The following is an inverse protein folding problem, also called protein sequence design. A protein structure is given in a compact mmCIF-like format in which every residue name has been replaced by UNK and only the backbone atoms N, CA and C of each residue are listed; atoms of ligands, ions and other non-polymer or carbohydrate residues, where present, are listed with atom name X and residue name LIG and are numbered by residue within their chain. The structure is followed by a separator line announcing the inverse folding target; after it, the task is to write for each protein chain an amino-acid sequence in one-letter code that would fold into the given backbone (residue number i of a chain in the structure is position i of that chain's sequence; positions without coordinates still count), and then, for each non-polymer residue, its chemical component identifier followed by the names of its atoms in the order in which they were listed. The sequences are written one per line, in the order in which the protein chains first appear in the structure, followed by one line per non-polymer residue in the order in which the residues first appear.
data_IF_277167339779
#
_entry.id   IF_277167339779
#
_cell.length_a   1.000
_cell.length_b   1.000
_cell.length_c   1.000
_cell.angle_alpha   90.00
_cell.angle_beta   90.00
_cell.angle_gamma   90.00
#
_symmetry.space_group_name_H-M   'P 1'
#
loop_
_entity.id
_entity.type
_entity.pdbx_description
1 polymer ?
#
# COMPACT_ATOMS: atom_id res chain seq x y z
N UNK A 1 61.00 4.19 -16.70
CA UNK A 1 61.43 5.40 -15.75
C UNK A 1 60.09 5.80 -14.87
N UNK A 2 60.90 5.58 -13.68
CA UNK A 2 60.06 4.97 -12.30
C UNK A 2 59.19 6.10 -11.62
N UNK A 3 58.00 5.75 -11.27
CA UNK A 3 57.76 6.00 -9.85
C UNK A 3 58.07 7.31 -8.96
N UNK A 4 56.85 7.60 -8.89
CA UNK A 4 56.37 8.27 -7.37
C UNK A 4 55.52 8.05 -6.77
N UNK A 5 56.36 7.56 -5.33
CA UNK A 5 55.17 6.84 -3.91
C UNK A 5 54.62 7.88 -3.46
N UNK A 6 53.77 7.67 -2.76
CA UNK A 6 53.22 8.33 -1.55
C UNK A 6 54.55 8.32 -0.62
N UNK A 7 54.09 9.23 0.79
CA UNK A 7 55.14 9.53 1.38
C UNK A 7 54.61 10.55 3.04
N UNK A 8 53.51 10.39 3.90
CA UNK A 8 53.26 11.14 4.88
C UNK A 8 53.83 10.31 6.16
N UNK A 9 54.95 10.73 6.81
CA UNK A 9 55.73 10.11 7.93
C UNK A 9 54.37 11.09 9.34
N UNK A 10 54.49 10.39 10.37
CA UNK A 10 53.99 10.88 11.66
C UNK A 10 55.35 11.38 12.66
N UNK A 11 54.54 11.54 13.47
CA UNK A 11 55.07 11.72 15.41
C UNK A 11 55.20 13.33 15.37
N UNK A 12 55.51 13.07 17.16
CA UNK A 12 54.50 13.08 17.91
C UNK A 12 54.52 14.20 19.44
N UNK A 13 54.10 14.04 20.57
CA UNK A 13 54.58 14.20 21.71
C UNK A 13 52.98 14.86 22.09
N UNK A 14 52.63 14.81 23.51
CA UNK A 14 53.05 14.84 25.34
C UNK A 14 52.69 16.03 25.71
N UNK A 15 51.78 15.95 26.63
CA UNK A 15 51.87 17.01 27.93
C UNK A 15 50.49 17.22 28.45
N UNK A 16 50.20 16.87 29.60
CA UNK A 16 49.18 17.27 30.46
C UNK A 16 49.55 18.62 31.39
N UNK A 17 48.76 19.40 32.36
CA UNK A 17 47.51 18.43 33.37
C UNK A 17 46.61 19.51 33.91
N UNK A 18 45.37 19.15 34.49
CA UNK A 18 44.61 19.21 35.96
C UNK A 18 44.41 20.70 36.09
N UNK A 19 43.07 20.86 36.52
CA UNK A 19 42.25 21.23 37.99
C UNK A 19 41.07 21.64 37.92
N UNK A 20 40.42 20.27 39.49
CA UNK A 20 39.27 20.26 39.75
C UNK A 20 38.26 21.18 40.85
N UNK A 21 37.39 20.38 40.77
CA UNK A 21 36.26 21.26 42.07
C UNK A 21 34.66 21.75 40.86
N UNK A 22 33.56 21.15 41.63
CA UNK A 22 33.01 20.22 42.23
C UNK A 22 31.28 20.83 42.66
N UNK A 23 30.49 19.67 42.76
CA UNK A 23 29.53 19.27 43.59
C UNK A 23 27.70 20.11 42.39
N UNK A 24 26.68 19.92 43.33
CA UNK A 24 26.05 18.34 43.30
C UNK A 24 24.53 17.84 42.40
N UNK A 25 24.42 16.58 43.14
CA UNK A 25 23.03 16.21 42.71
C UNK A 25 21.99 16.55 42.08
N UNK A 26 21.27 15.50 41.22
CA UNK A 26 20.14 15.78 40.93
C UNK A 26 19.69 14.76 40.25
N UNK A 27 18.03 14.39 40.56
CA UNK A 27 17.33 13.40 41.18
C UNK A 27 16.69 12.77 39.28
N UNK A 28 16.72 11.48 38.99
CA UNK A 28 15.19 11.09 38.44
C UNK A 28 15.21 10.99 36.68
N UNK A 29 14.74 9.90 36.32
CA UNK A 29 14.67 9.68 34.77
C UNK A 29 14.93 8.76 34.10
N UNK A 30 14.05 7.47 34.14
CA UNK A 30 14.44 6.45 32.68
C UNK A 30 13.47 7.50 31.81
N UNK A 31 14.16 7.46 30.66
CA UNK A 31 13.32 8.11 29.73
C UNK A 31 14.10 6.58 28.53
N UNK A 32 13.79 5.33 28.03
CA UNK A 32 12.44 5.56 26.35
C UNK A 32 13.51 5.96 25.50
N UNK A 33 14.26 4.81 25.15
CA UNK A 33 14.67 4.57 23.94
C UNK A 33 13.70 5.19 22.37
N UNK A 34 14.14 5.91 21.45
CA UNK A 34 13.28 6.22 20.82
C UNK A 34 14.10 4.98 19.80
N UNK A 35 13.13 3.69 19.38
CA UNK A 35 12.82 4.35 17.71
C UNK A 35 11.98 3.23 17.48
N UNK A 36 11.03 2.69 18.01
CA UNK A 36 10.05 2.06 17.67
C UNK A 36 9.23 2.04 16.24
N UNK A 37 9.74 2.26 15.17
CA UNK A 37 8.82 2.65 14.10
C UNK A 37 7.81 1.56 13.57
N UNK A 38 6.51 1.30 14.70
CA UNK A 38 6.36 0.47 14.32
C UNK A 38 6.01 -0.42 13.28
N UNK A 39 5.91 -1.67 13.44
CA UNK A 39 6.19 -2.71 11.77
C UNK A 39 4.43 -3.06 12.67
N UNK A 40 3.57 -2.34 11.90
CA UNK A 40 1.75 -2.85 11.47
C UNK A 40 1.92 -4.15 11.10
N UNK A 41 1.20 -4.82 12.68
CA UNK A 41 1.43 -6.60 12.18
C UNK A 41 0.67 -7.01 10.96
N UNK A 42 1.54 -7.74 10.29
CA UNK A 42 1.01 -7.84 8.49
C UNK A 42 -0.03 -8.60 8.58
N UNK A 43 -1.20 -9.14 9.27
CA UNK A 43 -2.27 -9.90 9.35
C UNK A 43 -2.99 -9.76 10.37
N UNK A 44 -3.60 -8.65 9.72
CA UNK A 44 -5.29 -8.54 10.77
C UNK A 44 -6.31 -9.81 10.98
N UNK A 45 -6.86 -9.97 12.64
CA UNK A 45 -7.36 -11.17 12.74
C UNK A 45 -7.80 -12.03 11.24
N UNK A 46 -7.84 -13.10 10.80
CA UNK A 46 -7.98 -13.73 9.87
C UNK A 46 -9.88 -13.92 10.51
N UNK A 47 -10.88 -13.20 10.06
CA UNK A 47 -12.48 -13.20 10.09
C UNK A 47 -12.82 -14.25 9.63
N UNK A 48 -14.00 -15.03 10.40
CA UNK A 48 -14.72 -16.24 9.72
C UNK A 48 -15.28 -15.40 8.46
N UNK A 49 -16.02 -16.68 7.75
CA UNK A 49 -17.26 -16.15 7.11
C UNK A 49 -18.47 -15.29 7.64
N UNK A 50 -18.59 -16.21 8.47
CA UNK A 50 -19.99 -15.73 9.20
C UNK A 50 -19.47 -14.36 9.70
N UNK A 51 -18.33 -13.39 10.52
CA UNK A 51 -17.94 -12.61 10.69
C UNK A 51 -18.14 -11.47 9.16
N UNK A 52 -18.15 -11.70 8.40
CA UNK A 52 -17.62 -11.10 7.54
C UNK A 52 -18.93 -10.80 6.62
N UNK A 53 -19.71 -11.99 6.85
CA UNK A 53 -21.93 -11.75 6.19
C UNK A 53 -21.86 -10.84 7.65
N UNK A 54 -21.53 -10.43 8.60
CA UNK A 54 -22.18 -9.81 9.65
C UNK A 54 -21.95 -7.96 9.16
N UNK A 55 -20.71 -7.89 8.78
CA UNK A 55 -20.14 -6.85 8.43
C UNK A 55 -20.62 -6.04 7.13
N UNK A 56 -20.40 -6.57 6.70
CA UNK A 56 -20.56 -6.59 5.02
C UNK A 56 -21.67 -6.60 4.41
N UNK A 57 -22.50 -6.03 3.61
CA UNK A 57 -23.32 -6.36 2.47
C UNK A 57 -23.64 -7.18 2.10
N UNK A 58 -24.77 -8.29 1.52
CA UNK A 58 -24.79 -9.68 0.57
C UNK A 58 -23.57 -8.98 -0.61
N UNK A 59 -24.20 -7.89 -1.28
CA UNK A 59 -23.16 -7.19 -2.58
C UNK A 59 -21.76 -7.31 -2.52
N UNK A 60 -21.29 -6.89 -0.90
CA UNK A 60 -19.52 -7.00 -0.40
C UNK A 60 -19.15 -7.95 -0.50
N UNK A 61 -19.60 -9.21 0.36
CA UNK A 61 -19.46 -10.27 0.85
C UNK A 61 -19.21 -11.14 -0.02
N UNK A 62 -20.36 -11.00 -1.52
CA UNK A 62 -20.43 -11.73 -2.76
C UNK A 62 -18.86 -11.70 -3.40
N UNK A 63 -18.83 -10.02 -3.66
CA UNK A 63 -17.78 -9.62 -4.67
C UNK A 63 -16.08 -10.24 -3.90
N UNK A 64 -16.23 -9.58 -2.79
CA UNK A 64 -15.13 -9.70 -1.88
C UNK A 64 -14.41 -10.83 -1.28
N UNK A 65 -15.78 -12.18 -0.79
CA UNK A 65 -15.33 -13.68 -0.46
C UNK A 65 -15.42 -14.48 -1.37
N UNK A 66 -16.59 -14.32 -1.82
CA UNK A 66 -17.25 -15.44 -3.28
C UNK A 66 -16.74 -15.31 -4.97
N UNK A 67 -15.38 -14.16 -4.90
CA UNK A 67 -14.97 -13.49 -6.06
C UNK A 67 -16.09 -13.12 -7.19
N UNK A 68 -16.31 -12.56 -6.44
CA UNK A 68 -18.46 -12.42 -7.39
C UNK A 68 -17.74 -11.28 -8.50
N UNK A 69 -18.37 -10.93 -9.06
CA UNK A 69 -18.36 -9.73 -10.53
C UNK A 69 -19.55 -8.90 -9.94
N UNK A 70 -19.55 -7.75 -9.94
CA UNK A 70 -20.61 -6.90 -10.01
C UNK A 70 -21.61 -6.29 -10.94
N UNK A 71 -22.60 -6.28 -11.56
CA UNK A 71 -23.28 -6.25 -12.98
C UNK A 71 -22.37 -4.67 -13.51
N UNK A 72 -22.05 -4.96 -15.16
CA UNK A 72 -21.47 -4.02 -15.53
C UNK A 72 -22.74 -2.65 -15.24
N UNK A 73 -21.96 -1.32 -15.23
CA UNK A 73 -22.90 -0.25 -14.73
C UNK A 73 -23.45 0.37 -13.90
N UNK A 74 -23.38 -0.94 -12.62
CA UNK A 74 -24.10 -0.78 -11.72
C UNK A 74 -23.57 -0.10 -10.33
N UNK A 75 -22.08 0.08 -10.11
CA UNK A 75 -20.76 0.65 -9.36
C UNK A 75 -21.16 2.30 -9.10
N UNK A 76 -21.37 2.80 -8.12
CA UNK A 76 -21.92 3.73 -7.49
C UNK A 76 -20.64 4.40 -7.92
N UNK A 77 -19.18 4.21 -7.61
CA UNK A 77 -17.84 4.56 -8.01
C UNK A 77 -17.61 4.55 -9.74
N UNK A 78 -18.43 4.33 -10.60
CA UNK A 78 -18.22 4.29 -12.08
C UNK A 78 -18.04 6.22 -12.62
N UNK A 79 -18.82 6.29 -11.83
CA UNK A 79 -18.86 7.91 -12.10
C UNK A 79 -18.58 9.22 -11.41
N UNK A 80 -17.83 8.37 -10.32
CA UNK A 80 -17.28 9.58 -9.43
C UNK A 80 -15.99 9.96 -9.83
N UNK A 81 -16.37 11.12 -9.88
CA UNK A 81 -14.89 12.10 -9.96
C UNK A 81 -14.24 13.29 -9.30
N UNK A 82 -14.51 12.84 -7.93
CA UNK A 82 -14.08 13.50 -6.66
C UNK A 82 -12.67 13.25 -6.09
N UNK A 83 -11.79 14.12 -6.00
CA UNK A 83 -10.93 13.83 -5.33
C UNK A 83 -10.79 12.89 -3.86
N UNK A 84 -9.98 12.22 -3.84
CA UNK A 84 -9.92 11.74 -2.86
C UNK A 84 -9.11 10.17 -2.95
N UNK A 85 -9.09 8.94 -1.78
CA UNK A 85 -8.30 7.66 -2.08
C UNK A 85 -9.75 6.71 -2.14
N UNK A 86 -9.62 5.99 -2.52
CA UNK A 86 -10.35 4.62 -2.65
C UNK A 86 -9.53 3.30 -1.66
N UNK A 87 -10.39 3.13 -0.53
CA UNK A 87 -10.00 1.99 0.49
C UNK A 87 -10.54 0.75 0.10
N UNK A 88 -9.94 -0.12 0.59
CA UNK A 88 -10.37 -1.49 0.67
C UNK A 88 -12.37 -1.70 1.47
N UNK A 89 -13.02 -2.16 1.39
CA UNK A 89 -14.39 -2.11 2.01
C UNK A 89 -14.12 -2.90 3.02
N UNK A 90 -13.07 -4.34 3.26
CA UNK A 90 -12.90 -4.76 4.24
C UNK A 90 -11.78 -4.63 5.18
N UNK A 91 -11.33 -3.74 4.86
CA UNK A 91 -9.98 -3.49 6.07
C UNK A 91 -9.35 -1.77 5.52
N UNK A 92 -10.32 -0.87 5.24
CA UNK A 92 -10.21 0.33 5.45
C UNK A 92 -8.53 0.44 4.89
N UNK A 93 -7.80 -0.54 4.12
CA UNK A 93 -6.36 -0.04 3.68
C UNK A 93 -6.30 0.61 2.19
N UNK A 94 -5.61 1.81 2.04
CA UNK A 94 -5.91 2.52 0.93
C UNK A 94 -5.29 1.60 -0.44
N UNK A 95 -5.67 2.02 -1.51
CA UNK A 95 -5.45 1.04 -2.52
C UNK A 95 -5.64 1.69 -3.84
N UNK A 96 -6.28 2.86 -4.00
CA UNK A 96 -6.35 3.44 -5.30
C UNK A 96 -6.69 4.92 -4.78
N UNK A 97 -5.27 5.53 -5.47
CA UNK A 97 -5.75 7.34 -5.93
C UNK A 97 -7.27 7.84 -7.34
N UNK A 98 -8.13 8.63 -6.80
CA UNK A 98 -8.76 9.40 -7.66
C UNK A 98 -8.42 9.88 -8.97
N UNK A 99 -6.79 10.35 -8.70
CA UNK A 99 -6.19 10.79 -9.49
C UNK A 99 -5.53 9.99 -10.78
N UNK A 100 -5.61 8.67 -10.73
CA UNK A 100 -5.08 7.56 -11.46
C UNK A 100 -6.11 6.91 -12.21
N UNK A 101 -7.44 7.41 -11.66
CA UNK A 101 -8.55 6.35 -12.41
C UNK A 101 -9.18 7.56 -13.23
N UNK A 102 -9.28 6.46 -14.65
CA UNK A 102 -10.17 7.04 -15.81
C UNK A 102 -11.43 6.14 -16.23
N UNK A 103 -12.14 6.97 -17.33
CA UNK A 103 -12.83 6.29 -17.87
C UNK A 103 -12.84 5.17 -18.83
N UNK A 104 -13.17 4.04 -18.59
CA UNK A 104 -12.38 2.62 -19.79
C UNK A 104 -13.44 2.64 -20.83
N UNK A 105 -15.06 3.10 -20.02
CA UNK A 105 -16.41 2.70 -20.67
C UNK A 105 -16.37 1.22 -20.92
N UNK A 106 -15.95 0.40 -19.80
CA UNK A 106 -16.16 -0.73 -19.63
C UNK A 106 -17.65 -1.59 -18.49
N UNK A 107 -17.86 -0.08 -17.92
CA UNK A 107 -18.73 -0.60 -16.88
C UNK A 107 -18.64 -0.98 -15.47
N UNK A 108 -17.10 -1.24 -15.56
CA UNK A 108 -16.35 -1.07 -14.21
C UNK A 108 -15.53 0.55 -13.83
N UNK A 109 -15.00 0.63 -12.24
CA UNK A 109 -14.07 1.88 -12.11
C UNK A 109 -12.96 1.12 -12.87
N UNK A 110 -12.28 2.36 -13.29
CA UNK A 110 -11.03 1.67 -13.58
C UNK A 110 -9.57 2.92 -13.50
N UNK A 111 -8.34 2.43 -13.34
CA UNK A 111 -7.46 3.06 -12.74
C UNK A 111 -6.00 2.77 -13.30
N UNK A 112 -5.43 3.90 -13.74
CA UNK A 112 -4.35 3.42 -14.71
C UNK A 112 -2.54 2.68 -13.71
N UNK A 113 -3.31 2.66 -12.61
CA UNK A 113 -1.88 2.52 -11.25
C UNK A 113 -2.58 2.39 -9.60
N UNK A 114 -2.04 2.00 -9.07
CA UNK A 114 -1.65 1.29 -8.27
C UNK A 114 -1.57 2.18 -6.81
N UNK A 115 -2.17 2.87 -5.85
CA UNK A 115 -1.61 3.62 -4.68
C UNK A 115 -0.42 3.04 -4.13
N UNK A 116 0.89 3.44 -4.13
CA UNK A 116 2.22 3.03 -3.85
C UNK A 116 2.91 2.39 -4.83
N UNK A 117 2.13 2.21 -6.01
CA UNK A 117 3.41 1.43 -6.66
C UNK A 117 4.17 2.54 -7.23
N UNK A 118 5.36 2.82 -7.91
CA UNK A 118 6.46 3.37 -8.42
C UNK A 118 6.98 2.45 -9.62
N UNK A 119 6.03 3.33 -10.61
CA UNK A 119 6.35 2.32 -12.36
C UNK A 119 5.69 0.87 -12.22
N UNK A 120 6.84 -0.14 -12.53
CA UNK A 120 6.48 -1.50 -12.43
C UNK A 120 7.00 -2.13 -11.35
N UNK A 121 7.22 -1.01 -10.24
CA UNK A 121 7.34 -1.88 -8.57
C UNK A 121 5.92 -1.82 -7.74
N UNK A 122 5.50 -2.89 -7.21
CA UNK A 122 4.68 -2.40 -6.66
C UNK A 122 4.96 -3.58 -5.24
N UNK A 123 5.89 -3.04 -4.89
CA UNK A 123 6.50 -4.14 -3.49
C UNK A 123 5.37 -2.98 -2.12
N UNK A 124 5.66 -1.74 -2.17
CA UNK A 124 4.75 -1.05 -0.93
C UNK A 124 3.36 -0.96 -1.65
N UNK A 125 2.87 -1.47 -2.64
CA UNK A 125 1.19 -0.99 -2.92
C UNK A 125 0.50 -2.16 -1.87
N UNK A 126 -0.98 -1.56 -2.14
CA UNK A 126 -2.02 -1.93 -1.06
C UNK A 126 -2.48 -3.56 -1.63
N UNK A 127 -2.09 -4.14 -3.28
CA UNK A 127 -2.39 -5.07 -3.58
C UNK A 127 -1.64 -6.15 -4.01
N UNK A 128 -2.04 -7.21 -3.85
CA UNK A 128 -1.27 -9.03 -5.05
C UNK A 128 -2.48 -8.78 -5.93
N UNK A 129 -1.59 -9.53 -6.71
CA UNK A 129 -1.71 -9.74 -8.16
C UNK A 129 -2.04 -11.73 -7.44
N UNK A 130 -3.04 -12.17 -8.42
CA UNK A 130 -3.31 -13.59 -8.58
C UNK A 130 -3.48 -14.50 -9.54
N UNK A 131 -2.93 -15.26 -10.19
CA UNK A 131 -3.37 -15.77 -11.40
C UNK A 131 -4.57 -16.70 -11.24
N UNK A 132 -5.55 -16.50 -11.94
CA UNK A 132 -7.44 -16.46 -12.06
C UNK A 132 -7.04 -17.67 -13.28
N UNK A 133 -7.23 -18.50 -13.29
CA UNK A 133 -7.55 -19.60 -14.61
C UNK A 133 -8.90 -19.75 -14.05
N UNK A 134 -10.04 -19.13 -13.85
CA UNK A 134 -11.82 -19.60 -14.02
C UNK A 134 -11.66 -18.99 -15.12
N UNK A 135 -13.00 -19.99 -15.43
CA UNK A 135 -13.99 -19.59 -17.24
C UNK A 135 -12.84 -19.88 -18.43
N UNK A 136 -11.98 -20.48 -18.24
CA UNK A 136 -11.09 -21.25 -18.94
C UNK A 136 -10.21 -20.21 -19.85
N UNK A 137 -9.90 -18.91 -18.93
CA UNK A 137 -9.12 -17.76 -19.22
C UNK A 137 -7.95 -17.19 -18.59
N UNK A 138 -6.99 -17.22 -18.81
CA UNK A 138 -5.57 -17.06 -17.89
C UNK A 138 -5.94 -15.65 -17.77
N UNK A 139 -6.60 -14.57 -16.35
CA UNK A 139 -6.44 -13.60 -16.62
C UNK A 139 -6.00 -13.42 -15.08
N UNK A 140 -5.15 -12.13 -14.92
CA UNK A 140 -4.48 -11.79 -13.30
C UNK A 140 -6.05 -11.07 -12.36
N UNK A 141 -5.87 -11.72 -11.57
CA UNK A 141 -7.05 -11.22 -10.74
C UNK A 141 -6.21 -10.38 -9.35
N UNK A 142 -6.83 -9.12 -8.81
CA UNK A 142 -6.16 -8.08 -7.72
C UNK A 142 -7.22 -8.59 -6.82
N UNK A 143 -6.10 -9.11 -5.81
CA UNK A 143 -6.61 -9.14 -4.36
C UNK A 143 -5.94 -8.34 -3.35
N UNK A 144 -6.43 -7.41 -2.10
CA UNK A 144 -5.87 -6.53 -1.13
C UNK A 144 -4.86 -6.99 -0.60
N UNK A 145 -3.59 -6.96 -0.76
CA UNK A 145 -2.60 -7.42 0.58
C UNK A 145 -2.66 -7.65 2.08
N UNK A 146 -3.58 -6.87 2.36
CA UNK A 146 -3.60 -7.11 4.00
C UNK A 146 -4.72 -8.20 4.42
N UNK A 147 -5.81 -8.07 3.53
CA UNK A 147 -7.19 -9.07 3.77
C UNK A 147 -7.74 -10.32 3.13
N UNK A 148 -7.29 -10.04 1.68
CA UNK A 148 -7.05 -11.06 0.65
C UNK A 148 -8.32 -11.13 0.06
N UNK A 149 -8.87 -10.17 0.66
CA UNK A 149 -10.26 -9.43 -0.49
C UNK A 149 -10.41 -9.71 -1.77
N UNK A 150 -11.23 -9.85 -2.61
CA UNK A 150 -11.21 -9.83 -3.87
C UNK A 150 -11.54 -8.59 -4.14
N UNK A 151 -10.95 -7.74 -5.21
CA UNK A 151 -11.30 -6.63 -5.74
C UNK A 151 -11.26 -6.44 -7.04
N UNK A 152 -11.06 -6.96 -8.02
CA UNK A 152 -11.40 -7.12 -9.73
C UNK A 152 -10.13 -8.14 -10.66
N UNK A 153 -10.08 -7.47 -11.51
CA UNK A 153 -8.79 -7.72 -12.74
C UNK A 153 -7.89 -6.78 -13.12
N UNK A 154 -6.58 -7.23 -13.75
CA UNK A 154 -5.85 -6.65 -14.36
C UNK A 154 -5.37 -6.62 -15.77
N UNK A 155 -5.59 -5.87 -16.37
CA UNK A 155 -5.43 -6.57 -17.68
C UNK A 155 -4.42 -5.09 -18.51
N UNK A 156 -3.55 -5.52 -19.53
CA UNK A 156 -2.10 -5.13 -20.00
C UNK A 156 -2.73 -3.89 -21.20
N UNK A 157 -3.95 -3.54 -21.19
CA UNK A 157 -4.62 -2.38 -22.39
C UNK A 157 -4.59 -1.14 -21.69
N UNK A 158 -4.18 -0.90 -20.51
CA UNK A 158 -4.45 0.49 -19.85
C UNK A 158 -3.45 1.88 -20.66
N UNK A 159 -4.21 3.08 -19.88
CA UNK A 159 -3.23 4.21 -20.83
C UNK A 159 -2.26 4.32 -19.54
N UNK A 160 -1.53 5.10 -20.00
CA UNK A 160 0.44 5.64 -19.40
C UNK A 160 1.15 4.78 -19.77
N UNK A 161 1.90 4.83 -19.10
CA UNK A 161 3.81 4.66 -18.98
C UNK A 161 3.74 2.99 -18.16
N UNK A 162 2.84 2.47 -17.23
CA UNK A 162 2.10 1.27 -17.06
C UNK A 162 1.84 0.44 -18.00
N UNK A 163 1.57 0.93 -18.81
CA UNK A 163 0.39 -0.06 -19.99
C UNK A 163 -0.87 -0.64 -19.13
N UNK A 164 -1.40 -0.74 -18.05
CA UNK A 164 -1.97 -1.31 -17.01
C UNK A 164 -3.47 -0.69 -16.85
N UNK A 165 -4.34 -1.60 -17.10
CA UNK A 165 -6.02 -1.41 -16.73
C UNK A 165 -6.26 -2.11 -15.69
N UNK A 166 -6.36 -1.42 -14.04
CA UNK A 166 -7.06 -1.95 -12.79
C UNK A 166 -8.71 -2.09 -13.06
N UNK A 167 -9.03 -3.10 -13.60
CA UNK A 167 -10.70 -2.81 -13.29
C UNK A 167 -11.02 -3.25 -11.92
N UNK A 168 -11.60 -2.53 -11.77
CA UNK A 168 -12.20 -2.84 -9.90
C UNK A 168 -13.71 -2.76 -9.59
N UNK A 169 -13.51 -4.04 -8.95
CA UNK A 169 -15.59 -3.33 -8.64
C UNK A 169 -15.69 -2.52 -7.53
N UNK A 170 -16.42 -1.68 -8.00
CA UNK A 170 -16.96 -0.71 -6.91
C UNK A 170 -17.93 -1.16 -5.64
N UNK A 171 -17.81 -2.32 -5.66
CA UNK A 171 -18.81 -2.30 -4.30
C UNK A 171 -17.55 -3.39 -3.51
N UNK A 172 -16.30 -3.46 -4.08
CA UNK A 172 -15.21 -4.17 -2.97
C UNK A 172 -14.31 -2.54 -2.71
N UNK A 173 -14.76 -1.11 -2.83
CA UNK A 173 -14.02 -0.09 -2.79
C UNK A 173 -14.73 0.85 -1.74
N UNK A 174 -14.39 1.18 -0.87
CA UNK A 174 -15.32 2.67 0.03
C UNK A 174 -13.95 4.16 -0.52
N UNK A 175 -15.08 4.79 -0.83
CA UNK A 175 -14.50 6.32 -1.25
C UNK A 175 -13.77 6.70 -0.32
N UNK A 176 -12.64 7.62 0.22
CA UNK A 176 -12.46 8.84 1.47
C UNK A 176 -12.61 10.08 0.39
N UNK A 177 -12.99 11.15 0.26
CA UNK A 177 -12.97 12.05 -0.14
C UNK A 177 -11.81 12.96 0.61
N UNK A 178 -10.98 13.67 -0.41
CA UNK A 178 -9.74 14.49 0.37
C UNK A 178 -10.55 15.71 0.88
N UNK A 179 -10.35 16.02 2.77
CA UNK A 179 -10.86 16.98 2.90
C UNK A 179 -9.83 18.23 2.86
N UNK A 180 -10.79 19.82 2.25
CA UNK A 180 -9.91 20.82 2.11
C UNK A 180 -9.65 21.30 3.37
#
# INVERSE_FOLDING_TARGET
MARLLRAFRGLPFRGAPLRAVGGPAGRGGAGASPDDAGSLPKHGPSLTKSEWQKKLTPEQFYVTREKGTEAPFSGVYLNNKESGMYHCVCCDSPLFSSEKKYCSSTGWPAFSEVHGASGSDERDAGILRRVDTSLGLTRTEVVCKQCEAHLGHVFPDGPGPSGQRFCINSVALKFKPRKH
#
